data_IF_781821372188
#
_entry.id   IF_781821372188
#
_cell.length_a   1.000
_cell.length_b   1.000
_cell.length_c   1.000
_cell.angle_alpha   90.00
_cell.angle_beta   90.00
_cell.angle_gamma   90.00
#
_symmetry.space_group_name_H-M   'P 1'
#
loop_
_entity.id
_entity.type
_entity.pdbx_description
1 polymer ?
#
# COMPACT_ATOMS: atom_id res chain seq x y z
N UNK A 1 -27.19 5.08 -5.66
CA UNK A 1 -26.49 4.20 -5.33
C UNK A 1 -27.02 2.90 -5.86
N UNK A 2 -26.52 1.44 -6.65
CA UNK A 2 -27.02 0.91 -6.96
C UNK A 2 -26.47 -0.15 -5.86
N UNK A 3 -27.33 -1.08 -5.19
CA UNK A 3 -26.43 -1.48 -4.61
C UNK A 3 -26.43 -3.13 -5.36
N UNK A 4 -25.43 -4.02 -4.96
CA UNK A 4 -25.10 -5.53 -5.93
C UNK A 4 -26.78 -5.68 -5.49
N UNK A 5 -26.82 -6.36 -7.37
CA UNK A 5 -27.95 -7.40 -7.46
C UNK A 5 -28.59 -8.28 -6.63
N UNK A 6 -29.50 -8.76 -5.47
CA UNK A 6 -29.32 -9.55 -4.56
C UNK A 6 -29.34 -11.20 -4.85
N UNK A 7 -28.97 -11.24 -5.96
CA UNK A 7 -28.59 -12.46 -6.31
C UNK A 7 -26.92 -12.89 -6.73
N UNK A 8 -25.81 -11.47 -6.48
CA UNK A 8 -24.70 -11.64 -6.79
C UNK A 8 -23.59 -11.58 -5.29
N UNK A 9 -24.23 -11.30 -4.04
CA UNK A 9 -23.94 -10.79 -3.25
C UNK A 9 -23.38 -12.46 -2.73
N UNK A 10 -22.76 -12.79 -3.16
CA UNK A 10 -22.16 -13.95 -2.27
C UNK A 10 -21.41 -13.94 -0.69
N UNK A 11 -21.93 -14.93 0.35
CA UNK A 11 -21.71 -15.01 1.72
C UNK A 11 -20.47 -14.54 1.70
N UNK A 12 -20.37 -12.73 2.53
CA UNK A 12 -19.64 -12.51 3.32
C UNK A 12 -18.85 -13.35 4.82
N UNK A 13 -17.57 -13.50 4.87
CA UNK A 13 -17.49 -14.35 5.80
C UNK A 13 -18.18 -13.25 7.07
N UNK A 14 -18.05 -14.11 8.23
CA UNK A 14 -18.51 -13.69 9.33
C UNK A 14 -17.52 -12.94 10.11
N UNK A 15 -16.56 -13.06 9.90
CA UNK A 15 -15.20 -12.99 10.82
C UNK A 15 -13.90 -12.28 10.02
N UNK A 16 -13.30 -11.62 9.80
CA UNK A 16 -11.85 -11.30 9.16
C UNK A 16 -10.93 -12.53 9.43
N UNK A 17 -10.73 -13.65 10.61
CA UNK A 17 -10.15 -14.62 10.47
C UNK A 17 -10.18 -15.31 9.63
N UNK A 18 -11.52 -16.10 9.66
CA UNK A 18 -12.12 -16.76 8.72
C UNK A 18 -11.86 -16.61 7.26
N UNK A 19 -12.13 -15.48 6.70
CA UNK A 19 -12.20 -15.39 5.51
C UNK A 19 -10.69 -15.35 5.05
N UNK A 20 -10.26 -14.45 5.54
CA UNK A 20 -8.49 -14.82 5.56
C UNK A 20 -8.15 -16.11 5.43
N UNK A 21 -7.93 -16.83 6.67
CA UNK A 21 -7.61 -17.88 6.59
C UNK A 21 -8.17 -19.45 5.11
N UNK A 22 -9.18 -18.83 5.24
CA UNK A 22 -9.82 -19.78 4.01
C UNK A 22 -9.43 -19.64 2.51
N UNK A 23 -8.94 -18.33 2.15
CA UNK A 23 -8.64 -18.18 1.24
C UNK A 23 -7.02 -18.11 0.77
N UNK A 24 -6.47 -18.72 2.20
CA UNK A 24 -5.06 -18.82 2.51
C UNK A 24 -4.87 -20.17 2.41
N UNK A 25 -5.89 -20.72 2.98
CA UNK A 25 -5.87 -22.11 2.36
C UNK A 25 -5.81 -22.86 1.44
N UNK A 26 -6.97 -22.28 0.51
CA UNK A 26 -7.62 -23.26 -0.53
C UNK A 26 -6.85 -22.50 -1.69
N UNK A 27 -6.57 -20.89 -1.89
CA UNK A 27 -6.16 -19.85 -3.02
C UNK A 27 -4.46 -19.83 -2.95
N UNK A 28 -3.65 -20.61 -1.93
CA UNK A 28 -2.43 -20.44 -1.92
C UNK A 28 -1.85 -20.07 -3.32
N UNK A 29 -1.78 -20.97 -3.95
CA UNK A 29 -0.83 -20.37 -4.86
C UNK A 29 -1.38 -19.63 -6.26
N UNK A 30 -2.89 -19.37 -6.29
CA UNK A 30 -3.27 -17.93 -6.52
C UNK A 30 -2.77 -16.67 -5.83
N UNK A 31 -2.59 -17.23 -4.58
CA UNK A 31 -2.01 -16.32 -3.68
C UNK A 31 -0.02 -15.79 -4.54
N UNK A 32 0.11 -16.98 -4.49
CA UNK A 32 1.64 -16.76 -4.73
C UNK A 32 1.66 -16.20 -6.41
N UNK A 33 1.12 -16.54 -7.04
CA UNK A 33 1.08 -16.03 -8.15
C UNK A 33 0.62 -14.46 -8.25
N UNK A 34 -0.41 -14.26 -7.31
CA UNK A 34 -0.55 -12.55 -7.30
C UNK A 34 0.50 -11.83 -6.40
N UNK A 35 0.98 -12.14 -5.39
CA UNK A 35 2.54 -11.91 -5.06
C UNK A 35 3.59 -11.28 -6.14
N UNK A 36 3.74 -12.06 -7.13
CA UNK A 36 4.74 -12.40 -8.20
C UNK A 36 4.47 -10.49 -9.06
N UNK A 37 2.70 -10.80 -9.46
CA UNK A 37 2.63 -9.94 -10.83
C UNK A 37 2.09 -8.50 -9.66
N UNK A 38 2.26 -8.53 -8.38
CA UNK A 38 2.40 -7.06 -7.32
C UNK A 38 3.34 -6.48 -7.66
N UNK A 39 4.66 -7.56 -7.23
CA UNK A 39 6.28 -7.51 -6.94
C UNK A 39 6.62 -7.08 -8.47
N UNK A 40 6.37 -7.53 -9.47
CA UNK A 40 6.51 -7.26 -10.59
C UNK A 40 5.97 -5.47 -10.83
N UNK A 41 5.16 -4.88 -10.72
CA UNK A 41 4.81 -3.52 -10.87
C UNK A 41 5.67 -2.56 -9.45
N UNK A 42 6.20 -3.06 -8.60
CA UNK A 42 7.15 -2.27 -7.62
C UNK A 42 8.57 -2.76 -8.11
N UNK A 43 8.81 -3.68 -8.70
CA UNK A 43 10.51 -3.54 -9.59
C UNK A 43 10.92 -2.03 -9.82
N UNK A 44 10.22 -1.28 -10.67
CA UNK A 44 10.71 -0.22 -10.98
C UNK A 44 11.44 0.93 -9.99
N UNK A 45 10.42 0.72 -9.10
CA UNK A 45 10.35 1.40 -8.15
C UNK A 45 11.54 1.06 -6.73
N UNK A 46 12.05 -0.44 -6.58
CA UNK A 46 13.12 -0.56 -5.69
C UNK A 46 14.55 -0.57 -6.68
N UNK A 47 14.50 -0.72 -7.95
CA UNK A 47 15.47 -0.70 -9.34
C UNK A 47 16.12 0.94 -8.32
N UNK A 48 14.88 1.68 -8.71
CA UNK A 48 14.85 3.17 -8.18
C UNK A 48 16.31 3.60 -6.68
N UNK A 49 15.41 2.82 -5.77
CA UNK A 49 16.37 3.14 -4.74
C UNK A 49 17.23 2.24 -4.52
N UNK A 50 17.48 1.40 -4.90
CA UNK A 50 18.61 0.57 -4.92
C UNK A 50 20.05 1.58 -5.54
N UNK A 51 19.45 2.40 -6.80
CA UNK A 51 20.30 3.44 -7.43
C UNK A 51 20.80 3.92 -6.84
N UNK A 52 19.54 5.25 -6.55
CA UNK A 52 20.23 6.33 -5.66
C UNK A 52 20.76 5.96 -3.96
N UNK A 53 20.70 4.91 -3.87
CA UNK A 53 21.72 4.56 -2.38
C UNK A 53 22.50 4.31 -2.97
N UNK A 54 22.88 3.59 -3.63
CA UNK A 54 24.27 2.76 -4.19
C UNK A 54 25.04 4.15 -4.48
N UNK A 55 24.36 5.53 -5.58
CA UNK A 55 25.37 6.32 -6.12
C UNK A 55 24.71 7.33 -4.51
N UNK A 56 24.44 8.22 -3.53
CA UNK A 56 24.53 8.65 -2.60
C UNK A 56 25.84 7.76 -1.73
N UNK A 57 25.94 6.54 -1.33
CA UNK A 57 26.74 6.09 -0.80
C UNK A 57 28.28 6.01 -1.23
N UNK A 58 28.28 6.60 -2.23
CA UNK A 58 29.50 6.45 -3.83
C UNK A 58 30.06 6.13 -4.37
N UNK A 59 28.91 4.97 -4.43
CA UNK A 59 29.75 4.13 -5.49
C UNK A 59 30.25 4.59 -6.62
N UNK A 60 31.66 4.33 -7.01
CA UNK A 60 31.88 5.13 -8.45
C UNK A 60 32.24 6.31 -8.24
N UNK A 61 32.47 6.92 -6.71
CA UNK A 61 32.58 8.04 -6.81
C UNK A 61 33.47 8.70 -5.96
N UNK A 62 34.95 9.65 -6.09
CA UNK A 62 35.73 10.15 -5.00
C UNK A 62 35.02 11.15 -4.35
N UNK A 63 34.48 11.09 -2.89
CA UNK A 63 33.68 11.81 -2.08
C UNK A 63 35.21 12.55 -1.47
N UNK A 64 36.07 12.13 -1.19
CA UNK A 64 37.45 12.37 -0.39
C UNK A 64 37.11 14.09 -0.39
N UNK A 65 36.94 15.01 -1.17
CA UNK A 65 37.53 16.20 -1.99
C UNK A 65 36.14 16.90 -1.29
N UNK A 66 35.13 16.48 -0.81
CA UNK A 66 33.71 17.62 -1.01
C UNK A 66 34.02 17.49 1.03
N UNK A 67 33.65 19.15 1.16
CA UNK A 67 33.62 19.38 2.62
C UNK A 67 31.87 18.80 2.82
N UNK A 68 31.57 18.62 4.25
CA UNK A 68 30.79 18.54 4.91
C UNK A 68 29.20 18.78 4.39
N UNK A 69 29.17 20.26 3.97
CA UNK A 69 28.08 20.83 3.93
C UNK A 69 28.19 20.55 2.28
N UNK A 70 28.93 20.43 1.68
CA UNK A 70 28.70 20.12 -0.01
C UNK A 70 28.47 18.65 0.00
N UNK A 71 28.38 17.38 0.63
CA UNK A 71 28.02 16.40 0.94
C UNK A 71 26.76 16.58 0.78
N UNK A 72 26.18 17.46 2.50
CA UNK A 72 24.84 17.36 2.67
C UNK A 72 23.97 17.77 1.21
N UNK A 73 24.79 19.48 1.01
CA UNK A 73 23.65 19.25 -0.14
C UNK A 73 23.49 18.67 -1.31
N UNK A 74 24.64 17.89 -1.77
CA UNK A 74 24.73 16.77 -2.67
C UNK A 74 23.56 15.79 -2.55
N UNK A 75 23.73 15.38 -1.44
CA UNK A 75 22.84 13.88 -1.24
C UNK A 75 21.15 14.63 -0.89
N UNK A 76 20.93 16.03 -0.56
CA UNK A 76 19.39 16.65 -0.58
C UNK A 76 19.05 16.51 -2.26
N UNK A 77 19.98 16.99 -2.99
CA UNK A 77 19.66 17.15 -4.55
C UNK A 77 19.23 15.41 -4.51
N UNK A 78 20.32 15.08 -4.25
CA UNK A 78 19.71 13.50 -4.88
C UNK A 78 18.24 12.78 -4.42
N UNK A 79 18.08 12.79 -3.32
CA UNK A 79 17.17 12.80 -2.47
C UNK A 79 15.80 13.28 -2.82
N UNK A 80 16.01 14.43 -3.08
CA UNK A 80 14.61 15.01 -4.25
C UNK A 80 14.68 14.66 -5.62
N UNK A 81 15.51 14.45 -6.36
CA UNK A 81 15.56 13.90 -7.74
C UNK A 81 14.74 12.11 -7.49
N UNK A 82 15.66 11.51 -6.25
CA UNK A 82 14.83 10.03 -6.57
C UNK A 82 13.37 10.62 -6.25
N UNK A 83 12.80 11.31 -5.26
CA UNK A 83 11.36 11.52 -4.75
C UNK A 83 10.60 11.67 -6.02
N UNK A 84 11.16 12.87 -6.76
CA UNK A 84 10.19 12.83 -7.95
C UNK A 84 10.36 11.89 -9.04
N UNK A 85 11.44 10.88 -9.11
CA UNK A 85 10.94 10.03 -10.06
C UNK A 85 10.02 8.83 -9.22
N UNK A 86 10.07 8.20 -7.89
CA UNK A 86 9.41 7.78 -7.42
C UNK A 86 8.40 7.79 -7.36
N UNK A 87 7.96 9.23 -7.51
CA UNK A 87 6.10 9.41 -7.56
C UNK A 87 5.80 8.49 -8.72
N UNK A 88 6.11 8.78 -9.71
CA UNK A 88 5.37 8.00 -10.82
C UNK A 88 5.40 6.57 -10.77
N UNK A 89 6.95 5.82 -10.18
CA UNK A 89 7.14 4.30 -10.01
C UNK A 89 6.21 3.57 -8.91
N UNK A 90 5.63 4.94 -7.94
CA UNK A 90 4.33 4.36 -6.65
C UNK A 90 3.24 4.49 -7.71
N UNK A 91 3.07 4.97 -8.29
CA UNK A 91 1.53 5.23 -8.95
C UNK A 91 1.73 3.74 -9.63
N UNK A 92 2.81 2.93 -10.42
CA UNK A 92 2.82 2.15 -11.10
C UNK A 92 2.70 0.69 -10.12
N UNK A 93 3.23 0.54 -9.02
CA UNK A 93 3.40 0.19 -7.69
C UNK A 93 2.09 -0.11 -7.25
N UNK A 94 1.38 0.88 -6.94
CA UNK A 94 -0.30 1.13 -6.36
C UNK A 94 -1.26 0.37 -7.54
N UNK A 95 -1.40 0.68 -8.72
CA UNK A 95 -2.14 -0.27 -9.51
C UNK A 95 -1.76 -1.10 -9.44
N UNK A 96 -0.71 -2.25 -9.50
CA UNK A 96 -0.62 -3.39 -9.28
C UNK A 96 -1.35 -3.90 -8.36
N UNK A 97 -1.03 -3.26 -6.94
CA UNK A 97 -1.56 -3.32 -5.70
C UNK A 97 -2.86 -3.54 -5.88
N UNK A 98 -3.90 -2.30 -6.36
CA UNK A 98 -5.21 -2.16 -5.91
C UNK A 98 -5.73 -3.65 -7.23
N UNK A 99 -4.88 -3.73 -8.37
CA UNK A 99 -5.81 -4.64 -8.73
C UNK A 99 -5.59 -6.27 -8.42
N UNK A 100 -4.80 -6.74 -7.16
CA UNK A 100 -4.41 -7.70 -6.80
C UNK A 100 -5.55 -7.56 -5.37
N UNK A 101 -6.30 -6.62 -5.63
CA UNK A 101 -7.54 -6.77 -4.31
C UNK A 101 -8.56 -6.64 -4.61
N UNK A 102 -8.43 -6.15 -6.05
CA UNK A 102 -9.47 -6.46 -6.84
C UNK A 102 -9.92 -8.26 -6.80
N UNK A 103 -8.53 -8.70 -7.71
CA UNK A 103 -8.95 -10.56 -7.29
C UNK A 103 -9.27 -11.36 -6.07
N UNK A 104 -8.94 -10.22 -4.92
CA UNK A 104 -8.88 -11.02 -3.69
C UNK A 104 -10.46 -10.80 -3.15
N UNK A 105 -10.81 -9.61 -3.53
CA UNK A 105 -11.99 -9.26 -3.77
C UNK A 105 -13.36 -10.91 -3.51
N UNK A 106 -12.50 -10.86 -5.26
CA UNK A 106 -13.49 -12.09 -5.91
C UNK A 106 -13.12 -13.28 -4.79
N UNK A 107 -12.08 -14.27 -4.72
CA UNK A 107 -11.92 -14.55 -3.79
C UNK A 107 -12.56 -15.08 -2.34
N UNK A 108 -12.75 -13.88 -2.31
CA UNK A 108 -13.02 -13.71 -0.25
C UNK A 108 -15.02 -13.91 -0.71
N UNK A 109 -15.51 -13.30 -1.53
CA UNK A 109 -17.06 -13.85 -2.54
C UNK A 109 -17.56 -14.87 -2.80
N UNK A 110 -16.54 -15.63 -2.78
CA UNK A 110 -16.26 -17.24 -3.77
C UNK A 110 -16.59 -17.02 -5.30
N UNK A 111 -17.02 -15.82 -5.84
CA UNK A 111 -16.59 -15.77 -7.50
C UNK A 111 -15.86 -16.34 -8.16
N UNK A 112 -15.68 -16.59 -9.64
CA UNK A 112 -14.83 -17.46 -10.37
C UNK A 112 -13.77 -15.90 -10.58
N UNK A 113 -12.94 -16.11 -10.23
CA UNK A 113 -11.23 -15.07 -10.57
C UNK A 113 -10.62 -15.48 -12.01
N UNK A 114 -10.12 -15.16 -13.17
CA UNK A 114 -9.42 -15.43 -14.15
C UNK A 114 -8.23 -14.57 -13.37
N UNK A 115 -6.92 -15.33 -12.67
CA UNK A 115 -6.03 -14.41 -12.11
C UNK A 115 -5.50 -13.27 -13.88
N UNK A 116 -4.98 -14.03 -14.71
CA UNK A 116 -4.62 -12.85 -15.69
C UNK A 116 -5.23 -11.72 -16.01
N UNK A 117 -6.78 -12.18 -16.37
CA UNK A 117 -7.40 -11.09 -17.18
C UNK A 117 -7.92 -10.06 -16.20
N UNK A 118 -8.61 -10.52 -14.64
CA UNK A 118 -8.78 -10.15 -13.72
C UNK A 118 -7.38 -9.11 -12.85
N UNK A 119 -6.42 -9.79 -12.98
CA UNK A 119 -5.74 -9.07 -12.57
C UNK A 119 -5.22 -7.59 -13.76
N UNK A 120 -4.57 -7.83 -15.04
CA UNK A 120 -4.03 -6.81 -15.90
C UNK A 120 -5.29 -6.24 -16.95
N UNK A 121 -6.50 -6.13 -16.57
CA UNK A 121 -7.35 -5.82 -17.29
C UNK A 121 -8.67 -5.62 -16.90
N UNK A 122 -9.49 -5.98 -15.70
CA UNK A 122 -10.41 -5.86 -15.41
C UNK A 122 -10.27 -4.78 -13.86
N UNK A 123 -9.36 -5.38 -13.10
CA UNK A 123 -9.03 -5.36 -11.63
C UNK A 123 -7.80 -3.25 -11.92
N UNK A 124 -7.30 -3.18 -13.11
CA UNK A 124 -6.75 -2.20 -13.29
C UNK A 124 -7.58 -1.30 -13.50
N UNK A 125 -8.75 -1.31 -14.45
CA UNK A 125 -9.28 -0.65 -14.93
C UNK A 125 -10.59 -0.11 -14.02
N UNK A 126 -10.99 -1.13 -12.89
CA UNK A 126 -12.08 -0.75 -11.46
C UNK A 126 -11.06 -0.45 -10.56
N UNK A 127 -9.86 0.17 -10.72
CA UNK A 127 -8.71 0.73 -9.41
C UNK A 127 -8.30 1.70 -9.72
N UNK A 128 -8.33 1.75 -10.79
CA UNK A 128 -7.03 3.05 -11.68
C UNK A 128 -7.25 4.57 -11.24
N UNK A 129 -8.39 5.22 -11.10
CA UNK A 129 -8.78 6.14 -10.61
C UNK A 129 -7.98 6.67 -8.71
N UNK A 130 -8.79 5.68 -8.03
CA UNK A 130 -8.40 5.63 -6.38
C UNK A 130 -6.86 5.13 -6.91
N UNK A 131 -5.82 3.96 -7.21
CA UNK A 131 -4.71 4.13 -6.95
C UNK A 131 -3.87 5.05 -7.91
N UNK A 132 -3.90 5.51 -8.98
CA UNK A 132 -3.13 6.91 -9.57
C UNK A 132 -3.30 8.15 -8.78
N UNK A 133 -4.70 8.64 -8.30
CA UNK A 133 -4.72 10.12 -7.34
C UNK A 133 -4.38 9.63 -5.92
N UNK A 134 -4.02 8.52 -4.88
CA UNK A 134 -3.95 8.38 -3.94
C UNK A 134 -2.43 8.33 -3.16
N UNK A 135 -2.41 7.37 -4.62
CA UNK A 135 -0.10 6.99 -5.00
C UNK A 135 0.48 8.26 -5.08
N UNK A 136 -0.28 9.29 -5.99
CA UNK A 136 0.25 10.43 -6.41
C UNK A 136 0.28 11.73 -5.52
N UNK A 137 -0.80 11.11 -4.42
CA UNK A 137 -0.59 12.01 -2.86
C UNK A 137 0.24 11.49 -1.73
N UNK A 138 0.56 10.06 -1.91
CA UNK A 138 1.51 9.34 -1.37
C UNK A 138 3.04 9.80 -1.64
N UNK A 139 3.02 9.76 -2.89
CA UNK A 139 4.58 9.94 -3.45
C UNK A 139 4.88 11.75 -3.21
N UNK A 140 3.91 12.61 -3.30
CA UNK A 140 4.04 13.86 -3.26
C UNK A 140 4.78 14.50 -1.12
N UNK A 141 4.06 13.49 -0.49
CA UNK A 141 4.05 13.61 0.81
C UNK A 141 6.09 12.97 1.15
N UNK A 142 5.45 11.99 0.72
CA UNK A 142 7.37 11.27 0.16
C UNK A 142 8.18 12.01 0.16
N UNK A 143 7.99 12.70 -0.74
CA UNK A 143 8.72 14.12 -1.21
C UNK A 143 9.17 15.25 -0.54
N UNK A 144 7.99 15.50 0.08
CA UNK A 144 7.96 16.45 1.15
C UNK A 144 8.67 16.29 2.90
N UNK A 145 8.56 14.43 3.00
CA UNK A 145 9.50 14.40 3.68
C UNK A 145 11.06 13.98 3.99
N UNK A 146 11.20 13.93 2.40
CA UNK A 146 12.69 13.96 2.08
C UNK A 146 13.19 15.23 1.82
N UNK A 147 12.38 16.23 1.91
CA UNK A 147 12.88 17.38 1.69
C UNK A 147 13.01 17.97 3.07
N UNK A 148 11.82 17.49 3.73
CA UNK A 148 12.13 18.18 5.48
C UNK A 148 13.25 17.96 6.24
N UNK A 149 13.71 16.11 6.21
CA UNK A 149 14.76 16.17 6.48
C UNK A 149 15.82 15.90 5.96
N UNK A 150 15.78 15.95 4.74
CA UNK A 150 17.24 16.15 3.74
C UNK A 150 17.60 17.45 3.79
N UNK A 151 16.80 18.45 3.32
CA UNK A 151 17.03 19.71 2.87
C UNK A 151 17.47 20.46 4.30
N UNK A 152 16.11 20.74 5.51
CA UNK A 152 16.69 20.87 6.55
C UNK A 152 17.85 20.67 7.75
N UNK A 153 18.53 19.68 7.39
CA UNK A 153 19.85 19.05 7.83
C UNK A 153 20.81 19.89 6.86
N UNK A 154 20.62 19.83 5.40
CA UNK A 154 21.57 20.57 4.61
C UNK A 154 21.69 22.19 4.92
N UNK A 155 20.63 22.43 5.58
CA UNK A 155 20.34 24.27 5.97
C UNK A 155 20.71 24.52 7.45
N UNK A 156 21.20 23.32 8.11
CA UNK A 156 21.65 23.79 9.86
C UNK A 156 20.56 23.74 10.59
N UNK A 157 19.30 23.10 10.03
CA UNK A 157 17.56 23.59 11.19
C UNK A 157 18.42 22.97 12.02
N UNK A 158 17.29 23.34 13.59
CA UNK A 158 17.69 23.20 14.55
C UNK A 158 17.18 20.96 14.57
N UNK A 159 17.39 20.20 15.09
CA UNK A 159 17.52 19.02 15.39
C UNK A 159 16.10 18.62 15.79
N UNK A 160 15.67 19.26 16.93
CA UNK A 160 14.34 18.94 17.45
C UNK A 160 13.02 19.64 16.56
N UNK A 161 13.22 20.63 15.74
CA UNK A 161 12.05 21.31 14.63
C UNK A 161 12.07 19.86 13.03
N UNK A 162 13.26 19.77 12.87
CA UNK A 162 12.93 18.00 12.10
C UNK A 162 12.53 17.11 12.24
N UNK A 163 12.88 16.60 13.64
CA UNK A 163 11.94 15.39 14.01
C UNK A 163 10.43 15.64 14.36
N UNK A 164 9.76 16.69 14.73
CA UNK A 164 8.48 17.39 14.86
C UNK A 164 7.95 17.47 13.35
N UNK A 165 8.45 18.14 12.76
CA UNK A 165 7.77 17.89 10.86
C UNK A 165 7.70 16.67 11.07
N UNK A 166 8.98 16.08 11.06
CA UNK A 166 9.26 14.53 10.00
C UNK A 166 8.02 13.33 11.04
N UNK A 167 7.28 13.81 11.79
CA UNK A 167 6.54 13.01 12.65
C UNK A 167 5.42 13.27 12.30
N UNK A 168 4.71 14.35 12.17
CA UNK A 168 3.67 14.80 11.64
C UNK A 168 3.34 14.62 10.15
N UNK A 169 4.25 15.03 9.15
CA UNK A 169 4.67 14.43 8.39
C UNK A 169 4.34 13.03 7.94
N UNK A 170 4.72 11.95 8.38
CA UNK A 170 4.69 10.53 8.66
C UNK A 170 3.36 10.32 9.21
N UNK A 171 2.95 10.62 10.48
CA UNK A 171 1.16 10.57 10.46
C UNK A 171 0.23 10.61 9.42
N UNK A 172 0.81 11.75 8.81
CA UNK A 172 -0.63 12.66 7.68
C UNK A 172 -0.02 10.82 6.83
N UNK A 173 1.48 10.41 6.06
CA UNK A 173 1.56 9.61 4.91
C UNK A 173 0.75 8.35 5.16
N UNK A 174 0.66 7.89 6.87
CA UNK A 174 0.01 7.21 7.27
C UNK A 174 -1.66 7.26 7.01
N UNK A 175 -2.00 7.93 6.97
CA UNK A 175 -3.74 8.51 7.23
C UNK A 175 -4.00 8.40 5.41
N UNK A 176 -3.03 8.99 4.45
CA UNK A 176 -3.64 9.11 3.47
C UNK A 176 -3.07 7.66 2.80
N UNK A 177 -2.39 6.55 3.19
CA UNK A 177 -2.27 5.28 2.86
C UNK A 177 -3.60 4.73 2.92
N UNK A 178 -4.01 4.85 5.09
CA UNK A 178 -5.19 4.15 4.91
C UNK A 178 -6.71 4.69 4.30
N UNK A 179 -6.40 5.86 3.36
CA UNK A 179 -7.71 6.81 2.72
C UNK A 179 -7.74 5.80 0.78
N UNK A 180 -6.04 5.49 0.93
CA UNK A 180 -5.93 4.73 -0.76
C UNK A 180 -6.38 3.20 -0.62
N UNK A 181 -6.14 2.68 0.51
CA UNK A 181 -6.91 1.18 0.49
C UNK A 181 -8.34 1.10 0.85
N UNK A 182 -9.22 2.04 1.33
CA UNK A 182 -10.56 1.95 1.64
C UNK A 182 -11.01 2.86 0.37
N UNK A 183 -10.18 3.73 -0.35
CA UNK A 183 -10.58 4.25 -1.59
C UNK A 183 -10.86 3.14 -2.71
N UNK A 184 -9.63 2.19 -3.10
CA UNK A 184 -9.79 1.24 -4.13
C UNK A 184 -10.58 -0.22 -3.68
N UNK A 185 -10.86 -0.72 -2.44
CA UNK A 185 -11.89 -1.60 -2.13
C UNK A 185 -13.56 -0.75 -2.35
N UNK A 186 -13.40 0.95 -1.74
CA UNK A 186 -14.81 1.19 -2.17
C UNK A 186 -15.23 1.37 -3.37
N UNK A 187 -14.41 1.78 -4.76
CA UNK A 187 -14.75 1.20 -5.92
C UNK A 187 -14.89 -0.25 -6.46
N UNK A 188 -14.02 -1.19 -5.59
CA UNK A 188 -14.25 -2.65 -6.18
C UNK A 188 -15.45 -3.46 -5.51
N UNK A 189 -15.50 -2.68 -4.88
CA UNK A 189 -17.34 -3.39 -3.95
C UNK A 189 -18.39 -2.86 -4.45
N UNK A 190 -18.39 -1.50 -4.32
CA UNK A 190 -19.65 -0.97 -4.45
C UNK A 190 -20.13 -0.06 -6.03
N UNK A 191 -19.00 -0.31 -6.99
CA UNK A 191 -19.02 0.58 -7.86
C UNK A 191 -19.34 2.07 -7.69
N UNK A 192 -18.72 2.64 -6.72
CA UNK A 192 -19.03 4.08 -6.14
C UNK A 192 -19.03 4.66 -6.87
N UNK A 193 -18.74 6.37 -7.39
CA UNK A 193 -18.48 7.17 -8.06
C UNK A 193 -17.26 7.64 -7.18
N UNK A 194 -15.78 7.83 -8.02
CA UNK A 194 -14.84 8.27 -6.71
C UNK A 194 -14.81 9.23 -5.76
N UNK A 195 -15.77 10.22 -5.93
CA UNK A 195 -16.39 11.35 -4.90
C UNK A 195 -16.51 11.12 -3.93
N UNK A 196 -17.82 9.82 -3.76
CA UNK A 196 -18.46 9.16 -2.91
C UNK A 196 -17.42 7.80 -2.23
N UNK A 197 -16.73 7.54 -3.16
CA UNK A 197 -15.19 6.36 -2.30
C UNK A 197 -14.46 7.19 -1.67
N UNK A 198 -14.13 8.10 -2.17
CA UNK A 198 -13.08 9.52 -1.25
C UNK A 198 -13.50 9.74 0.24
N UNK A 199 -14.55 9.89 -0.21
CA UNK A 199 -15.37 10.81 1.45
C UNK A 199 -16.00 9.01 2.08
N UNK A 200 -16.39 8.28 2.14
CA UNK A 200 -16.22 6.70 2.89
C UNK A 200 -15.18 7.03 3.41
N UNK A 201 -13.97 6.97 2.61
CA UNK A 201 -12.35 6.43 2.82
C UNK A 201 -11.74 7.16 3.62
N UNK A 202 -12.04 8.78 4.00
CA UNK A 202 -12.11 9.06 4.54
C UNK A 202 -12.23 9.56 5.91
N UNK A 203 -14.03 9.26 5.90
CA UNK A 203 -14.10 8.95 7.23
C UNK A 203 -13.82 7.85 7.99
N UNK A 204 -13.71 6.75 7.41
CA UNK A 204 -13.05 5.12 7.71
C UNK A 204 -11.78 5.33 8.40
N UNK A 205 -10.88 6.09 7.59
CA UNK A 205 -9.85 6.42 7.83
C UNK A 205 -8.89 7.20 9.06
N UNK A 206 -10.09 8.13 9.31
CA UNK A 206 -9.99 9.25 10.47
C UNK A 206 -10.82 8.34 11.66
N UNK A 207 -12.39 7.80 11.48
CA UNK A 207 -12.47 7.41 13.12
C UNK A 207 -11.99 6.10 13.37
N UNK A 208 -11.70 5.29 12.53
CA UNK A 208 -10.99 3.70 12.91
C UNK A 208 -9.46 3.87 12.97
N UNK A 209 -8.58 5.70 12.77
CA UNK A 209 -7.19 5.61 12.81
C UNK A 209 -6.56 4.31 13.20
N UNK A 210 -6.85 4.19 15.35
CA UNK A 210 -6.06 3.53 15.83
C UNK A 210 -5.89 1.61 15.48
N UNK A 211 -7.34 1.54 15.05
CA UNK A 211 -7.39 0.29 14.64
C UNK A 211 -6.75 0.22 13.30
N UNK A 212 -6.82 0.61 12.55
CA UNK A 212 -5.96 0.96 11.17
C UNK A 212 -4.84 0.63 11.36
N UNK A 213 -4.17 1.62 12.10
CA UNK A 213 -2.67 1.80 12.92
C UNK A 213 -2.37 0.55 13.20
N UNK A 214 -3.41 -0.56 14.37
CA UNK A 214 -2.66 -1.50 14.21
C UNK A 214 -2.81 -2.81 13.01
N UNK A 215 -3.31 -2.76 12.07
CA UNK A 215 -3.38 -3.32 11.19
C UNK A 215 -1.90 -3.17 10.12
N UNK A 216 -2.01 -2.26 10.46
CA UNK A 216 -0.64 -0.84 9.59
C UNK A 216 0.77 -1.57 10.28
N UNK A 217 0.71 -1.50 11.22
CA UNK A 217 1.87 -1.92 12.40
C UNK A 217 2.36 -3.67 12.12
N UNK A 218 0.93 -4.34 12.45
CA UNK A 218 1.44 -5.56 12.25
C UNK A 218 1.81 -5.86 10.74
N UNK A 219 1.36 -5.34 9.82
CA UNK A 219 1.32 -5.76 7.70
C UNK A 219 2.88 -5.21 7.54
N UNK A 220 3.25 -3.84 8.04
CA UNK A 220 4.50 -3.62 7.68
C UNK A 220 5.52 -3.56 8.89
N UNK A 221 5.40 -4.57 9.83
CA UNK A 221 6.68 -4.13 11.05
C UNK A 221 7.59 -5.30 10.37
N UNK A 222 7.63 -5.93 9.00
CA UNK A 222 8.87 -6.50 8.59
C UNK A 222 9.70 -5.93 7.88
N UNK A 223 9.16 -4.49 7.11
CA UNK A 223 9.60 -3.59 6.74
C UNK A 223 10.59 -3.09 7.50
N UNK A 224 10.39 -2.94 8.60
CA UNK A 224 11.13 -2.26 9.75
C UNK A 224 12.56 -3.26 10.01
N UNK A 225 12.03 -4.64 10.30
CA UNK A 225 12.95 -5.37 10.41
C UNK A 225 14.14 -5.11 9.15
N UNK A 226 13.64 -5.52 7.88
CA UNK A 226 14.34 -5.81 6.60
C UNK A 226 15.30 -4.57 7.11
N UNK A 227 14.87 -3.25 7.17
CA UNK A 227 15.85 -1.83 7.48
C UNK A 227 16.90 -2.10 8.53
N UNK A 228 16.18 -2.52 9.62
CA UNK A 228 17.07 -2.26 10.88
C UNK A 228 18.14 -3.56 11.10
N UNK A 229 17.51 -4.87 9.54
CA UNK A 229 18.84 -5.69 9.87
C UNK A 229 19.71 -5.44 8.61
N UNK A 230 21.06 -5.11 9.09
CA UNK A 230 21.80 -4.84 7.60
C UNK A 230 22.76 -5.41 7.17
N UNK A 231 22.32 -6.94 7.38
CA UNK A 231 22.88 -8.28 6.98
C UNK A 231 22.22 -8.60 5.23
N UNK A 232 23.07 -8.66 4.85
CA UNK A 232 23.03 -9.10 2.82
C UNK A 232 22.27 -10.09 2.83
N UNK A 233 22.45 -11.15 3.70
CA UNK A 233 21.50 -12.50 3.23
C UNK A 233 19.96 -12.29 3.82
N UNK A 234 19.80 -11.98 5.07
CA UNK A 234 19.21 -11.33 5.85
C UNK A 234 17.68 -10.92 4.99
N UNK A 235 18.22 -9.36 4.03
CA UNK A 235 17.37 -8.91 3.18
C UNK A 235 17.58 -9.34 1.67
N UNK A 236 18.45 -10.02 1.41
CA UNK A 236 17.90 -10.69 0.35
C UNK A 236 17.10 -11.73 0.09
N UNK A 237 17.13 -12.46 1.77
CA UNK A 237 15.90 -13.87 1.97
C UNK A 237 14.47 -12.97 2.16
N UNK A 238 14.74 -12.04 2.43
CA UNK A 238 13.33 -11.27 2.82
C UNK A 238 12.64 -10.48 1.58
N UNK A 239 13.42 -10.37 0.71
CA UNK A 239 12.90 -9.34 -0.81
C UNK A 239 12.22 -10.89 -1.52
N UNK A 240 13.04 -12.04 -1.40
CA UNK A 240 12.54 -13.21 -1.94
C UNK A 240 11.25 -13.82 -1.08
N UNK A 241 11.18 -13.56 0.21
CA UNK A 241 9.58 -14.29 1.15
C UNK A 241 8.86 -13.34 0.47
N UNK A 242 8.97 -11.62 0.30
CA UNK A 242 8.40 -10.90 -0.22
C UNK A 242 7.83 -10.93 -1.35
N UNK A 243 8.45 -11.38 -2.59
CA UNK A 243 8.18 -11.61 -3.54
C UNK A 243 7.09 -12.32 -3.99
N UNK A 244 7.37 -13.60 -2.98
CA UNK A 244 6.58 -14.93 -3.80
C UNK A 244 5.32 -15.19 -2.65
N UNK A 245 5.10 -14.59 -1.60
CA UNK A 245 4.07 -14.26 -0.56
C UNK A 245 3.59 -13.08 0.07
N UNK A 246 4.62 -12.14 0.03
CA UNK A 246 4.61 -10.98 1.09
C UNK A 246 3.66 -9.92 0.21
N UNK A 247 3.75 -9.86 -0.68
CA UNK A 247 3.14 -8.87 -1.55
C UNK A 247 1.71 -9.41 -1.90
N UNK A 248 1.06 -10.62 -1.82
CA UNK A 248 -0.21 -11.28 -2.38
C UNK A 248 -0.80 -11.19 -0.41
N UNK A 249 -0.39 -11.82 0.56
CA UNK A 249 -0.63 -11.76 1.90
C UNK A 249 -1.13 -9.85 2.49
N UNK A 250 0.11 -9.69 2.44
CA UNK A 250 -0.20 -8.04 2.22
C UNK A 250 -1.84 -7.29 1.67
N UNK A 251 -1.91 -7.91 0.21
CA UNK A 251 -2.98 -7.34 -0.68
C UNK A 251 -4.12 -8.04 0.45
N UNK A 252 -4.26 -9.09 0.29
CA UNK A 252 -4.89 -9.64 1.57
C UNK A 252 -5.20 -9.36 2.34
N UNK A 253 -4.56 -9.30 3.64
CA UNK A 253 -5.03 -8.81 4.60
C UNK A 253 -5.78 -7.37 4.55
N UNK A 254 -4.96 -6.41 4.01
CA UNK A 254 -6.03 -5.41 3.48
C UNK A 254 -7.10 -5.38 2.67
N UNK A 255 -7.47 -6.28 1.72
CA UNK A 255 -9.05 -6.16 0.85
C UNK A 255 -9.68 -7.13 2.26
N UNK A 256 -9.58 -8.10 3.24
CA UNK A 256 -10.12 -8.75 3.65
C UNK A 256 -10.65 -7.66 5.11
N UNK A 257 -9.48 -7.30 5.63
CA UNK A 257 -10.32 -5.77 6.45
C UNK A 257 -10.79 -4.44 5.89
N UNK A 258 -10.62 -4.15 5.29
CA UNK A 258 -11.73 -3.33 4.17
C UNK A 258 -13.24 -3.93 4.33
N UNK A 259 -13.08 -4.97 4.05
CA UNK A 259 -14.73 -5.93 3.61
C UNK A 259 -14.69 -6.22 4.76
N UNK A 260 -14.27 -6.00 5.98
CA UNK A 260 -15.24 -6.75 7.51
C UNK A 260 -15.28 -5.47 7.60
N UNK A 261 -14.44 -3.87 7.73
CA UNK A 261 -14.96 -2.73 8.21
C UNK A 261 -15.94 -2.21 7.35
N UNK A 262 -16.18 -2.86 6.38
CA UNK A 262 -17.67 -1.87 5.19
C UNK A 262 -18.98 -2.90 5.62
N UNK A 263 -18.43 -4.20 5.92
CA UNK A 263 -19.87 -5.32 6.46
C UNK A 263 -20.54 -4.77 7.41
N UNK A 264 -19.36 -4.29 8.43
CA UNK A 264 -20.09 -3.98 10.36
C UNK A 264 -20.58 -2.54 10.04
N UNK A 265 -20.15 -1.58 9.64
CA UNK A 265 -20.47 0.10 9.32
C UNK A 265 -21.76 0.10 8.25
N UNK A 266 -21.24 -0.17 7.09
CA UNK A 266 -22.16 -0.02 6.06
C UNK A 266 -23.49 -1.09 5.84
N UNK A 267 -23.35 -2.19 5.98
CA UNK A 267 -24.33 -3.18 5.30
C UNK A 267 -25.42 -3.55 6.59
N UNK A 268 -24.62 -3.17 7.95
CA UNK A 268 -25.63 -3.39 9.25
C UNK A 268 -26.60 -2.34 9.11
N UNK A 269 -26.26 -0.92 8.61
CA UNK A 269 -27.29 0.13 8.75
C UNK A 269 -28.05 0.19 7.99
N UNK A 270 -28.04 -0.70 6.68
CA UNK A 270 -28.98 -0.63 5.60
C UNK A 270 -29.75 -1.92 5.61
N UNK A 271 -29.81 -2.77 7.09
CA UNK A 271 -30.82 -3.86 7.20
C UNK A 271 -30.50 -5.05 5.85
N UNK A 272 -29.00 -5.10 5.79
CA UNK A 272 -28.82 -6.38 4.57
C UNK A 272 -28.47 -7.08 5.12
N UNK A 273 -29.46 -7.98 5.35
CA UNK A 273 -29.54 -9.40 6.02
C UNK A 273 -28.62 -9.86 5.10
N UNK A 274 -27.56 -10.18 6.09
CA UNK A 274 -26.57 -11.10 5.32
C UNK A 274 -26.92 -12.62 5.24
N UNK A 275 -26.94 -13.39 4.30
CA UNK A 275 -27.73 -15.21 4.31
C UNK A 275 -26.37 -15.62 4.99
N UNK A 276 -26.83 -16.18 6.53
CA UNK A 276 -25.85 -16.91 6.87
C UNK A 276 -25.69 -18.43 6.27
N UNK A 277 -24.62 -18.13 5.74
CA UNK A 277 -24.61 -19.92 5.29
C UNK A 277 -23.51 -20.28 6.34
N UNK A 278 -24.73 -21.29 7.25
CA UNK A 278 -23.26 -21.85 8.32
C UNK A 278 -23.04 -23.07 7.85
N UNK A 279 -21.28 -22.99 7.96
CA UNK A 279 -20.67 -23.62 7.26
C UNK A 279 -19.88 -24.08 8.82
#
# INVERSE_FOLDING_TARGET
MKLPVENDVGCVPHSFKTALLDVFKTKFVNLMVLSIFVFLFFIPLICSDIFFNSYIGGVGQDLSQLTETQRAFRDFYLRIYQGAIDIPLLMLGCLGFGSSMFVFKKYIYGEKAYLVSDFFKNGIKATYKASLLWSFILGLISLLISFNVYGLTAYEFPKLYIVITSIIEGLVFILVFFIYFFSVCSETIYDLPFGNATKNSLLFSGILYGKNLLVFISTFAWIVCYYLFTNIFFQGFSLLVFFFIGAGVLSLVWTTYCLYIFNKYINRIKGVTINNRDY
#
